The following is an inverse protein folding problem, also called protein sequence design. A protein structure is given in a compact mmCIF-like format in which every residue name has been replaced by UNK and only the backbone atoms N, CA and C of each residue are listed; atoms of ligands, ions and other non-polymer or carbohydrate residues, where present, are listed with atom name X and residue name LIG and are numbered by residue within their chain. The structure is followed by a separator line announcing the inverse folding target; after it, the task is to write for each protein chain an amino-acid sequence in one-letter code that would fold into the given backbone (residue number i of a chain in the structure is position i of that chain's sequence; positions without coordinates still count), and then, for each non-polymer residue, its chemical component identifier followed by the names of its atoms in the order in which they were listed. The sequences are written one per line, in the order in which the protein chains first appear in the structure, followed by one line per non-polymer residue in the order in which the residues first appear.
data_IF_020865910337
#
_entry.id   IF_020865910337
#
_cell.length_a   1.000
_cell.length_b   1.000
_cell.length_c   1.000
_cell.angle_alpha   90.00
_cell.angle_beta   90.00
_cell.angle_gamma   90.00
#
_symmetry.space_group_name_H-M   'P 1'
#
loop_
_entity.id
_entity.type
_entity.pdbx_description
1 polymer ?
#
# COMPACT_ATOMS: atom_id res chain seq x y z
N UNK A 1 18.77 19.72 8.82
CA UNK A 1 17.82 19.79 7.57
C UNK A 1 16.50 20.23 8.67
N UNK A 2 15.73 21.56 8.44
CA UNK A 2 14.99 21.62 9.11
C UNK A 2 13.45 21.04 8.63
N UNK A 3 12.71 20.91 9.74
CA UNK A 3 11.25 20.12 9.72
C UNK A 3 10.58 20.78 8.25
N UNK A 4 10.39 21.87 8.53
CA UNK A 4 9.46 22.58 7.41
C UNK A 4 10.18 22.46 5.65
N UNK A 5 11.56 22.40 5.88
CA UNK A 5 12.57 21.84 4.21
C UNK A 5 12.30 20.19 4.42
N UNK A 6 12.41 19.38 5.24
CA UNK A 6 11.54 18.32 4.82
C UNK A 6 10.24 17.75 4.48
N UNK A 7 9.67 18.54 5.10
CA UNK A 7 8.24 18.50 4.87
C UNK A 7 7.65 18.82 3.08
N UNK A 8 8.14 19.68 2.94
CA UNK A 8 8.23 20.63 1.31
C UNK A 8 8.90 19.62 0.40
N UNK A 9 9.97 19.05 0.98
CA UNK A 9 10.80 18.25 0.01
C UNK A 9 9.62 16.75 -0.22
N UNK A 10 9.18 16.29 1.17
CA UNK A 10 8.31 14.91 0.71
C UNK A 10 7.19 15.02 0.30
N UNK A 11 6.45 16.73 -0.03
CA UNK A 11 4.83 16.46 -0.51
C UNK A 11 5.34 16.77 -1.82
N UNK A 12 6.25 17.23 -2.64
CA UNK A 12 6.70 17.16 -3.86
C UNK A 12 7.30 16.09 -4.25
N UNK A 13 7.90 14.58 -3.63
CA UNK A 13 8.17 13.57 -4.28
C UNK A 13 7.05 12.95 -3.88
N UNK A 14 5.85 12.95 -2.91
CA UNK A 14 4.66 12.72 -2.55
C UNK A 14 3.76 12.89 -3.96
N UNK A 15 3.98 13.89 -4.74
CA UNK A 15 3.21 13.97 -5.89
C UNK A 15 3.12 13.18 -7.03
N UNK A 16 4.55 13.03 -7.18
CA UNK A 16 5.71 12.32 -8.23
C UNK A 16 4.57 10.38 -7.93
N UNK A 17 4.97 10.38 -6.37
CA UNK A 17 4.28 8.79 -6.09
C UNK A 17 2.63 8.41 -6.01
N UNK A 18 2.00 9.50 -5.59
CA UNK A 18 0.30 9.65 -5.96
C UNK A 18 0.10 9.57 -7.31
N UNK A 19 0.77 10.46 -8.58
CA UNK A 19 0.61 9.67 -9.66
C UNK A 19 0.96 8.43 -10.23
N UNK A 20 1.63 7.72 -9.82
CA UNK A 20 2.58 6.44 -10.05
C UNK A 20 1.40 5.90 -9.52
N UNK A 21 1.13 5.81 -8.45
CA UNK A 21 -0.22 4.83 -7.38
C UNK A 21 -1.69 4.61 -8.28
N UNK A 22 -1.98 6.25 -8.76
CA UNK A 22 -2.91 6.20 -9.78
C UNK A 22 -2.80 5.57 -11.14
N UNK A 23 -1.59 5.71 -11.59
CA UNK A 23 -1.37 4.53 -12.79
C UNK A 23 -1.39 3.05 -12.53
N UNK A 24 -1.67 2.64 -11.66
CA UNK A 24 -1.24 1.46 -11.32
C UNK A 24 -2.54 0.94 -10.90
N UNK A 25 -3.16 1.96 -10.20
CA UNK A 25 -4.66 1.34 -9.67
C UNK A 25 -5.48 1.31 -10.58
N UNK A 26 -5.71 2.51 -11.99
CA UNK A 26 -6.38 1.98 -12.44
C UNK A 26 -6.68 0.61 -13.32
N UNK A 27 -5.26 0.16 -14.18
CA UNK A 27 -5.05 -0.87 -15.04
C UNK A 27 -5.20 -2.22 -13.89
N UNK A 28 -4.98 -2.28 -12.52
CA UNK A 28 -5.01 -2.80 -11.55
C UNK A 28 -6.91 -3.35 -11.34
N UNK A 29 -7.88 -2.60 -11.20
CA UNK A 29 -8.90 -2.48 -10.97
C UNK A 29 -9.62 -3.39 -12.20
N UNK A 30 -8.54 -2.89 -13.66
CA UNK A 30 -9.56 -3.45 -14.82
C UNK A 30 -9.45 -4.63 -15.01
N UNK A 31 -7.74 -5.30 -14.23
CA UNK A 31 -7.55 -6.86 -14.13
C UNK A 31 -8.48 -7.44 -13.71
N UNK A 32 -8.93 -7.10 -12.20
CA UNK A 32 -9.17 -7.47 -11.29
C UNK A 32 -10.98 -8.05 -11.86
N UNK A 33 -11.58 -6.75 -12.55
CA UNK A 33 -12.87 -6.70 -13.42
C UNK A 33 -12.77 -7.72 -14.44
N UNK A 34 -11.59 -8.20 -15.50
CA UNK A 34 -11.95 -8.84 -16.04
C UNK A 34 -11.79 -10.29 -15.80
N UNK A 35 -10.96 -10.47 -14.37
CA UNK A 35 -10.76 -11.85 -14.03
C UNK A 35 -11.43 -12.48 -13.72
N UNK A 36 -12.78 -11.48 -12.80
CA UNK A 36 -13.88 -11.81 -12.20
C UNK A 36 -15.39 -12.17 -12.87
N UNK A 37 -15.39 -11.44 -14.16
CA UNK A 37 -16.17 -11.40 -15.21
C UNK A 37 -15.90 -13.01 -16.38
N UNK A 38 -14.67 -13.21 -16.58
CA UNK A 38 -14.51 -14.31 -17.54
C UNK A 38 -13.55 -15.64 -16.74
N UNK A 39 -14.47 -16.84 -17.48
CA UNK A 39 -13.51 -18.04 -16.99
C UNK A 39 -13.12 -18.69 -17.88
N UNK A 40 -12.86 -17.91 -19.14
CA UNK A 40 -11.94 -18.57 -20.25
C UNK A 40 -10.50 -18.24 -20.03
N UNK A 41 -10.19 -17.24 -19.76
CA UNK A 41 -8.93 -16.31 -19.83
C UNK A 41 -8.17 -16.03 -18.04
N UNK A 42 -8.68 -17.15 -17.34
CA UNK A 42 -8.49 -16.46 -15.87
C UNK A 42 -6.97 -16.51 -15.43
N UNK A 43 -6.23 -17.46 -16.31
CA UNK A 43 -4.66 -18.01 -15.90
C UNK A 43 -3.75 -16.36 -16.45
N UNK A 44 -4.41 -15.93 -17.68
CA UNK A 44 -4.20 -14.45 -18.43
C UNK A 44 -4.10 -13.58 -17.33
N UNK A 45 -5.14 -13.45 -17.38
CA UNK A 45 -5.41 -12.06 -16.13
C UNK A 45 -4.68 -12.50 -14.28
N UNK A 46 -5.10 -13.67 -14.25
CA UNK A 46 -4.16 -13.50 -13.12
C UNK A 46 -2.93 -13.92 -12.94
N UNK A 47 -2.54 -14.02 -14.07
CA UNK A 47 -0.52 -13.76 -14.38
C UNK A 47 -0.39 -11.86 -14.22
N UNK A 48 -1.47 -11.71 -15.01
CA UNK A 48 -1.11 -9.70 -14.77
C UNK A 48 -1.74 -9.51 -13.66
N UNK A 49 -2.22 -9.80 -13.04
CA UNK A 49 -2.58 -8.92 -11.50
C UNK A 49 -1.29 -9.94 -10.56
N UNK A 50 -0.64 -10.48 -10.83
CA UNK A 50 0.79 -11.11 -9.86
C UNK A 50 1.74 -9.94 -10.46
N UNK A 51 1.65 -10.01 -11.58
CA UNK A 51 2.76 -9.52 -12.20
C UNK A 51 2.48 -8.03 -11.99
N UNK A 52 1.55 -6.96 -11.94
CA UNK A 52 1.11 -5.51 -12.01
C UNK A 52 1.13 -5.50 -9.86
N UNK A 53 1.08 -6.90 -9.62
CA UNK A 53 0.94 -6.44 -7.98
C UNK A 53 2.80 -6.36 -7.61
N UNK A 54 3.65 -7.36 -8.22
CA UNK A 54 5.08 -7.35 -8.05
C UNK A 54 5.41 -6.01 -8.70
N UNK A 55 5.32 -5.06 -9.99
CA UNK A 55 5.93 -4.00 -10.04
C UNK A 55 5.53 -3.20 -8.92
N UNK A 56 4.08 -3.14 -8.87
CA UNK A 56 3.88 -2.03 -7.78
C UNK A 56 4.50 -2.19 -6.50
N UNK A 57 4.75 -3.86 -5.82
CA UNK A 57 5.68 -3.43 -4.91
C UNK A 57 7.03 -3.58 -4.79
N UNK A 58 7.83 -3.23 -6.23
CA UNK A 58 8.73 -2.52 -6.81
C UNK A 58 9.04 -1.24 -6.69
N UNK A 59 7.63 -0.63 -6.65
CA UNK A 59 7.47 1.14 -6.83
C UNK A 59 7.48 1.29 -5.60
N UNK A 60 6.63 0.85 -4.36
CA UNK A 60 6.42 0.97 -3.12
C UNK A 60 7.85 1.14 -2.16
N UNK A 61 8.83 -0.17 -2.70
CA UNK A 61 10.17 -0.41 -2.39
C UNK A 61 11.27 1.03 -2.75
N UNK A 62 10.70 1.82 -3.88
CA UNK A 62 11.55 2.56 -4.14
C UNK A 62 11.12 3.93 -3.39
N UNK A 63 9.71 3.90 -3.23
CA UNK A 63 8.88 4.82 -2.27
C UNK A 63 9.70 5.24 -0.91
N UNK A 64 9.75 3.83 -0.29
CA UNK A 64 10.34 3.49 1.10
C UNK A 64 11.68 3.78 1.14
N UNK A 65 12.60 3.56 0.16
CA UNK A 65 13.82 4.45 -0.03
C UNK A 65 14.11 5.73 0.18
N UNK A 66 13.33 6.64 -0.85
CA UNK A 66 13.00 7.89 -0.56
C UNK A 66 12.69 8.40 0.50
N UNK A 67 11.89 7.90 0.98
CA UNK A 67 11.24 8.38 2.22
C UNK A 67 12.20 7.98 3.47
N UNK A 68 12.62 6.75 3.50
CA UNK A 68 13.67 6.50 4.56
C UNK A 68 15.05 7.15 4.28
N UNK A 69 15.55 8.00 3.38
CA UNK A 69 16.69 9.20 3.11
C UNK A 69 16.60 10.14 4.11
N UNK A 70 15.50 11.01 4.48
CA UNK A 70 15.43 11.96 5.07
C UNK A 70 15.59 11.65 6.50
N UNK A 71 15.74 10.72 7.12
CA UNK A 71 16.21 10.12 8.58
C UNK A 71 17.17 9.24 9.08
N UNK A 72 18.22 9.76 9.58
CA UNK A 72 19.19 8.10 10.08
C UNK A 72 18.94 7.62 11.28
N UNK A 73 17.70 8.01 11.67
CA UNK A 73 17.35 7.02 12.70
C UNK A 73 16.85 5.29 12.54
N UNK A 74 17.82 4.57 12.90
CA UNK A 74 17.42 3.16 12.39
C UNK A 74 15.86 2.90 12.95
N UNK A 75 15.12 3.29 13.99
CA UNK A 75 14.42 2.73 14.49
C UNK A 75 13.05 3.22 13.95
N UNK A 76 13.22 4.51 13.56
CA UNK A 76 12.19 5.36 12.27
C UNK A 76 12.20 4.79 11.12
N UNK A 77 13.68 4.09 10.56
CA UNK A 77 13.39 3.69 9.27
C UNK A 77 12.96 2.35 9.09
N UNK A 78 12.55 1.48 10.35
CA UNK A 78 12.42 0.24 10.73
C UNK A 78 10.27 0.12 10.59
N UNK A 79 10.04 1.65 11.38
CA UNK A 79 8.22 1.78 11.25
C UNK A 79 8.21 2.51 9.86
N UNK A 80 8.99 2.80 9.06
CA UNK A 80 8.33 3.63 7.75
C UNK A 80 8.36 2.09 7.20
N UNK A 81 9.40 1.39 7.03
CA UNK A 81 9.52 -0.12 6.36
C UNK A 81 7.97 -0.61 6.57
N UNK A 82 7.74 -0.88 7.98
CA UNK A 82 6.62 -1.62 8.48
C UNK A 82 5.44 -0.86 7.72
N UNK A 83 5.48 0.20 7.61
CA UNK A 83 3.94 0.63 6.77
C UNK A 83 4.15 0.67 5.58
N UNK A 84 5.35 0.35 4.64
CA UNK A 84 5.08 0.46 3.18
C UNK A 84 5.30 -1.36 3.36
N UNK A 85 4.88 -2.50 4.28
CA UNK A 85 4.71 -3.58 4.28
C UNK A 85 3.30 -3.75 4.38
N UNK A 86 2.60 -3.14 5.35
CA UNK A 86 1.47 -2.97 5.51
C UNK A 86 0.30 -2.66 4.07
N UNK A 87 0.73 -1.90 3.67
CA UNK A 87 0.47 -0.81 2.38
C UNK A 87 0.31 -2.03 1.24
N UNK A 88 1.69 -3.25 1.25
CA UNK A 88 2.22 -3.98 0.06
C UNK A 88 0.78 -5.17 0.64
N UNK A 89 1.34 -5.63 1.84
CA UNK A 89 -0.10 -7.10 2.18
C UNK A 89 -1.50 -6.05 2.04
N UNK A 90 -1.93 -5.25 2.36
CA UNK A 90 -3.11 -4.64 1.35
C UNK A 90 -3.78 -4.96 0.64
N UNK A 91 -2.09 -4.95 -0.52
CA UNK A 91 -3.03 -4.60 -2.01
C UNK A 91 -2.69 -6.60 -2.63
N UNK A 92 -2.00 -7.19 -2.09
CA UNK A 92 -1.94 -7.97 -2.29
C UNK A 92 -3.09 -8.81 -2.11
N UNK A 93 -4.09 -8.49 -0.77
CA UNK A 93 -4.79 -9.34 -0.04
C UNK A 93 -6.36 -8.67 -1.17
N UNK A 94 -5.97 -6.80 -1.42
CA UNK A 94 -7.12 -6.59 -2.06
C UNK A 94 -7.41 -7.38 -3.32
N UNK A 95 -5.85 -7.32 -4.10
CA UNK A 95 -6.03 -7.23 -5.21
C UNK A 95 -6.21 -8.65 -5.69
N UNK A 96 -5.07 -10.02 -5.02
CA UNK A 96 -5.15 -11.24 -5.68
C UNK A 96 -5.94 -11.51 -4.67
N UNK A 97 -6.02 -12.19 -3.41
CA UNK A 97 -6.71 -12.85 -2.64
C UNK A 97 -8.05 -12.72 -2.84
N UNK A 98 -8.82 -11.43 -2.48
CA UNK A 98 -10.07 -11.43 -2.79
C UNK A 98 -10.73 -11.32 -4.06
N UNK A 99 -9.92 -11.50 -5.08
CA UNK A 99 -10.72 -11.76 -6.58
C UNK A 99 -11.03 -12.89 -6.52
N UNK A 100 -10.06 -13.81 -6.20
CA UNK A 100 -9.71 -15.32 -5.68
C UNK A 100 -11.12 -16.27 -4.99
N UNK A 101 -11.07 -15.17 -4.20
CA UNK A 101 -12.04 -15.76 -3.09
C UNK A 101 -13.64 -15.68 -3.66
N UNK A 102 -13.63 -14.24 -4.43
CA UNK A 102 -15.17 -13.97 -4.82
C UNK A 102 -15.56 -15.26 -6.18
N UNK A 103 -14.49 -15.28 -7.35
CA UNK A 103 -14.34 -16.87 -7.81
C UNK A 103 -14.94 -18.26 -7.18
N UNK A 104 -14.53 -18.45 -6.54
CA UNK A 104 -14.96 -19.68 -5.83
C UNK A 104 -15.92 -19.90 -5.43
N UNK A 105 -16.62 -21.06 -5.62
CA UNK A 105 -18.05 -21.46 -5.37
C UNK A 105 -18.62 -21.18 -3.76
N UNK A 106 -16.92 -21.21 -3.01
CA UNK A 106 -17.33 -21.68 -1.47
C UNK A 106 -17.65 -20.10 -0.85
N UNK A 107 -17.61 -19.07 -1.32
CA UNK A 107 -17.80 -17.28 -0.75
C UNK A 107 -19.45 -17.92 -0.67
N UNK A 108 -19.13 -17.85 1.06
CA UNK A 108 -19.85 -17.63 2.01
C UNK A 108 -19.87 -16.09 2.24
N UNK A 109 -20.40 -15.10 3.45
CA UNK A 109 -20.05 -14.39 3.90
C UNK A 109 -18.77 -14.10 4.95
N UNK A 110 -18.58 -15.22 5.33
CA UNK A 110 -16.99 -15.34 6.29
C UNK A 110 -15.99 -15.23 5.48
N UNK A 111 -15.73 -14.87 4.11
CA UNK A 111 -14.64 -14.39 3.35
C UNK A 111 -14.70 -13.38 3.19
N UNK A 112 -15.39 -12.43 3.06
CA UNK A 112 -15.75 -11.29 3.46
C UNK A 112 -15.75 -10.39 4.66
N UNK A 113 -16.39 -11.12 5.85
CA UNK A 113 -16.14 -10.26 7.21
C UNK A 113 -14.79 -10.36 7.68
N UNK A 114 -13.80 -11.52 7.51
CA UNK A 114 -12.59 -11.53 7.42
C UNK A 114 -11.72 -10.67 6.69
N UNK A 115 -11.73 -10.18 5.20
CA UNK A 115 -11.78 -9.40 4.05
C UNK A 115 -11.95 -7.41 5.48
N UNK A 116 -12.96 -7.40 5.54
CA UNK A 116 -13.52 -6.20 6.41
C UNK A 116 -12.68 -6.04 7.50
N UNK A 117 -12.54 -7.05 8.52
CA UNK A 117 -12.10 -6.88 9.71
C UNK A 117 -10.31 -6.96 9.31
N UNK A 118 -9.73 -7.21 8.51
CA UNK A 118 -8.71 -7.36 7.84
C UNK A 118 -8.22 -6.20 7.46
N UNK A 119 -9.08 -5.41 6.67
CA UNK A 119 -9.02 -4.38 6.52
C UNK A 119 -8.80 -3.14 7.40
N UNK A 120 -9.41 -3.11 8.22
CA UNK A 120 -9.97 -2.43 9.61
C UNK A 120 -8.82 -2.75 10.11
N UNK A 121 -8.23 -4.16 10.90
CA UNK A 121 -6.97 -4.08 11.32
C UNK A 121 -5.63 -3.87 10.61
N UNK A 122 -5.70 -3.47 9.75
CA UNK A 122 -4.64 -2.89 8.88
C UNK A 122 -4.40 -1.09 9.17
N UNK A 123 -5.75 -0.87 8.81
CA UNK A 123 -6.08 0.52 8.95
C UNK A 123 -5.57 1.31 10.40
N UNK A 124 -6.05 0.69 11.59
CA UNK A 124 -5.90 0.84 12.99
C UNK A 124 -4.72 0.74 13.06
N UNK A 125 -3.87 -0.24 12.32
CA UNK A 125 -2.03 -0.27 12.85
C UNK A 125 -1.44 0.33 12.05
N UNK A 126 -1.89 1.38 10.92
CA UNK A 126 -0.96 2.14 10.20
C UNK A 126 -1.01 3.77 11.48
N UNK A 127 -2.26 3.62 12.11
CA UNK A 127 -2.14 4.58 12.94
C UNK A 127 -1.78 4.56 14.15
N UNK A 128 -1.14 3.64 14.87
CA UNK A 128 -0.32 2.93 15.73
C UNK A 128 1.10 3.16 15.33
N UNK A 129 1.00 3.33 14.08
CA UNK A 129 2.68 3.27 13.35
C UNK A 129 3.48 4.50 13.38
N UNK A 130 2.45 4.86 12.86
CA UNK A 130 2.42 6.86 12.98
C UNK A 130 2.65 7.39 14.42
N UNK A 131 2.44 7.19 15.19
CA UNK A 131 2.46 7.53 16.40
C UNK A 131 3.79 7.04 16.82
N UNK A 132 4.18 6.03 17.02
CA UNK A 132 5.78 5.30 17.05
C UNK A 132 6.63 5.98 16.31
N UNK A 133 6.82 6.51 15.27
CA UNK A 133 7.23 7.14 14.47
C UNK A 133 7.45 8.59 15.16
N UNK A 134 6.15 8.97 15.57
CA UNK A 134 6.02 10.78 16.01
C UNK A 134 6.76 10.73 17.16
N UNK A 135 7.00 9.44 18.26
CA UNK A 135 7.87 9.04 19.51
C UNK A 135 9.35 8.95 19.30
N UNK A 136 9.24 8.14 17.84
CA UNK A 136 10.68 7.88 17.86
C UNK A 136 11.56 9.27 17.03
N UNK A 137 11.23 9.98 16.35
CA UNK A 137 11.51 11.17 15.61
C UNK A 137 10.70 12.42 15.58
N UNK A 138 10.48 13.17 16.51
CA UNK A 138 9.25 13.98 16.54
C UNK A 138 9.87 14.66 14.99
N UNK A 139 10.72 15.42 14.81
CA UNK A 139 10.93 15.65 13.40
C UNK A 139 10.57 15.23 12.03
N UNK A 140 10.43 13.90 12.00
CA UNK A 140 10.43 13.45 10.67
C UNK A 140 8.93 13.70 10.44
N UNK A 141 8.31 14.19 9.73
CA UNK A 141 6.50 14.88 9.06
C UNK A 141 6.17 13.04 9.25
N UNK A 142 4.68 13.56 9.69
CA UNK A 142 3.72 12.20 9.83
C UNK A 142 3.50 12.04 8.50
N UNK A 143 3.09 10.91 7.95
CA UNK A 143 2.64 10.40 6.14
C UNK A 143 1.08 11.14 6.06
N UNK A 144 0.38 11.41 7.24
CA UNK A 144 -0.68 12.51 7.02
C UNK A 144 -0.57 13.79 6.63
N UNK A 145 0.95 14.29 7.31
CA UNK A 145 1.22 15.61 6.89
C UNK A 145 1.46 15.43 5.54
N UNK A 146 2.48 14.75 5.24
CA UNK A 146 3.02 14.47 3.66
C UNK A 146 1.91 14.53 2.83
N UNK A 147 1.11 13.63 3.13
CA UNK A 147 -0.09 13.25 2.15
C UNK A 147 -1.61 14.15 2.40
N UNK A 148 -1.28 15.37 2.99
CA UNK A 148 -2.48 16.55 2.97
C UNK A 148 -3.56 15.99 3.67
N UNK A 149 -3.77 15.08 4.60
CA UNK A 149 -4.86 14.38 5.19
C UNK A 149 -4.85 14.62 6.64
#
# INVERSE_FOLDING_TARGET
MDRQQRLTKMKQGNRKWFFLRMLFAIPFGVIVFLLLQTNTQELLYGSLLVLTTLLYGYALRQEYRFMSSFTERTRTKRFISLQYTFDYVLILFIGLVFPWVMKSETATWLPFIGFTVGIFILSVSERAIDEKVKQSDSEQPMRREVRGW
#
